data_IF_033770890957
#
_entry.id   IF_033770890957
#
_cell.length_a   1.000
_cell.length_b   1.000
_cell.length_c   1.000
_cell.angle_alpha   90.00
_cell.angle_beta   90.00
_cell.angle_gamma   90.00
#
_symmetry.space_group_name_H-M   'P 1'
#
loop_
_entity.id
_entity.type
_entity.pdbx_description
1 polymer ?
#
# COMPACT_ATOMS: atom_id res chain seq x y z
N UNK A 1 8.97 -20.48 15.63
CA UNK A 1 8.02 -20.69 14.70
C UNK A 1 7.72 -19.71 13.92
N UNK A 2 7.74 -20.17 12.42
CA UNK A 2 7.94 -19.09 11.70
C UNK A 2 6.48 -19.47 10.85
N UNK A 3 4.91 -19.07 10.83
CA UNK A 3 4.08 -19.59 10.88
C UNK A 3 3.93 -18.61 8.80
N UNK A 4 4.40 -19.59 8.57
CA UNK A 4 4.06 -19.09 6.69
C UNK A 4 1.98 -18.99 6.82
N UNK A 5 1.69 -17.94 6.95
CA UNK A 5 0.75 -17.14 6.30
C UNK A 5 0.12 -17.48 4.74
N UNK A 6 -0.37 -18.23 4.41
CA UNK A 6 -0.44 -18.60 3.33
C UNK A 6 -1.41 -17.37 2.56
N UNK A 7 -0.90 -16.54 1.63
CA UNK A 7 -1.69 -15.20 1.09
C UNK A 7 -3.15 -15.84 0.61
N UNK A 8 -3.45 -17.06 0.70
CA UNK A 8 -4.71 -17.80 0.03
C UNK A 8 -5.57 -17.28 1.15
N UNK A 9 -5.63 -16.27 2.68
CA UNK A 9 -6.64 -16.52 3.51
C UNK A 9 -6.92 -14.82 3.32
N UNK A 10 -6.52 -13.94 2.45
CA UNK A 10 -6.55 -12.33 1.94
C UNK A 10 -7.91 -12.36 1.31
N UNK A 11 -8.14 -13.68 0.32
CA UNK A 11 -9.15 -13.29 -0.42
C UNK A 11 -10.16 -13.96 -0.49
N UNK A 12 -11.75 -13.49 -0.67
CA UNK A 12 -13.14 -14.69 -0.27
C UNK A 12 -12.99 -15.75 -1.58
N UNK A 13 -12.71 -16.76 -1.74
CA UNK A 13 -13.23 -17.85 -2.36
C UNK A 13 -14.01 -17.35 -3.70
N UNK A 14 -15.28 -16.47 -3.52
CA UNK A 14 -16.43 -16.13 -4.40
C UNK A 14 -16.38 -15.45 -4.99
N UNK A 15 -15.90 -14.57 -5.36
CA UNK A 15 -15.78 -13.32 -6.33
C UNK A 15 -15.02 -13.15 -7.20
N UNK A 16 -13.69 -14.32 -7.34
CA UNK A 16 -12.81 -13.71 -8.58
C UNK A 16 -12.34 -15.25 -8.66
N UNK A 17 -12.09 -15.59 -10.06
CA UNK A 17 -11.14 -17.02 -10.41
C UNK A 17 -9.68 -16.79 -10.20
N UNK A 18 -9.21 -15.30 -10.39
CA UNK A 18 -8.35 -14.89 -10.63
C UNK A 18 -7.92 -13.07 -10.28
N UNK A 19 -6.79 -13.01 -9.25
CA UNK A 19 -6.59 -11.72 -8.79
C UNK A 19 -5.08 -11.57 -9.15
N UNK A 20 -5.62 -10.27 -9.60
CA UNK A 20 -3.60 -10.16 -10.20
C UNK A 20 -3.18 -8.96 -9.55
N UNK A 21 -2.57 -9.00 -8.30
CA UNK A 21 -1.85 -7.46 -8.00
C UNK A 21 -0.54 -7.58 -8.24
N UNK A 22 -0.97 -6.08 -9.04
CA UNK A 22 0.83 -5.46 -9.00
C UNK A 22 1.24 -4.00 -7.83
N UNK A 23 2.52 -4.60 -7.19
CA UNK A 23 2.74 -3.32 -6.28
C UNK A 23 3.81 -3.22 -6.71
N UNK A 24 3.46 -1.67 -6.70
CA UNK A 24 4.57 -0.77 -7.15
C UNK A 24 5.09 0.53 -6.41
N UNK A 25 6.24 0.78 -6.12
CA UNK A 25 6.62 1.87 -5.64
C UNK A 25 7.14 2.90 -6.38
N UNK A 26 6.01 4.19 -6.69
CA UNK A 26 6.18 5.43 -7.66
C UNK A 26 7.38 6.12 -6.17
N UNK A 27 8.50 6.85 -7.40
CA UNK A 27 9.36 7.90 -7.20
C UNK A 27 9.10 9.01 -7.82
N UNK A 28 8.40 10.10 -6.92
CA UNK A 28 8.35 11.13 -7.61
C UNK A 28 9.50 12.13 -7.75
N UNK A 29 11.09 11.61 -7.04
CA UNK A 29 12.00 12.19 -7.92
C UNK A 29 12.60 11.74 -8.92
N UNK A 30 12.06 10.56 -9.22
CA UNK A 30 13.09 10.38 -10.77
C UNK A 30 12.07 10.03 -11.94
N UNK A 31 10.82 10.24 -11.44
CA UNK A 31 9.38 9.73 -12.14
C UNK A 31 9.42 8.42 -12.66
N UNK A 32 9.43 7.46 -11.88
CA UNK A 32 9.78 6.07 -11.57
C UNK A 32 8.51 5.21 -11.20
N UNK A 33 8.26 4.15 -11.50
CA UNK A 33 8.29 3.05 -11.12
C UNK A 33 8.96 1.56 -10.70
N UNK A 34 9.16 1.41 -9.49
CA UNK A 34 9.99 0.61 -9.13
C UNK A 34 9.63 -0.79 -8.54
N UNK A 35 9.36 -2.26 -9.23
CA UNK A 35 8.68 -3.21 -8.29
C UNK A 35 8.77 -3.26 -6.65
N UNK A 36 8.03 -3.80 -6.33
CA UNK A 36 8.22 -3.94 -4.63
C UNK A 36 8.72 -5.37 -4.34
N UNK A 37 9.71 -6.00 -3.59
CA UNK A 37 10.65 -7.21 -3.85
C UNK A 37 12.29 -7.01 -3.63
N UNK A 38 12.50 -7.77 -2.92
CA UNK A 38 13.82 -8.10 -2.53
C UNK A 38 14.84 -9.14 -3.65
N UNK A 39 13.61 -9.57 -4.66
CA UNK A 39 14.26 -10.20 -5.54
C UNK A 39 15.56 -8.85 -6.25
N UNK A 40 16.81 -9.56 -6.52
CA UNK A 40 17.94 -8.98 -7.61
C UNK A 40 17.27 -8.79 -8.74
N UNK A 41 16.16 -8.29 -9.31
CA UNK A 41 15.88 -7.52 -10.31
C UNK A 41 16.92 -6.87 -10.73
N UNK A 42 17.73 -7.50 -11.54
CA UNK A 42 18.92 -6.49 -11.71
C UNK A 42 18.83 -6.04 -13.38
N UNK A 43 17.26 -5.60 -14.15
CA UNK A 43 16.93 -5.88 -14.93
C UNK A 43 15.81 -4.57 -14.89
N UNK A 44 15.76 -3.28 -16.03
CA UNK A 44 14.81 -2.96 -16.08
C UNK A 44 14.06 -2.23 -15.84
N UNK A 45 14.09 -0.81 -15.17
CA UNK A 45 13.14 0.24 -14.35
C UNK A 45 12.07 0.49 -15.96
N UNK A 46 10.77 0.64 -15.20
CA UNK A 46 9.76 0.81 -16.19
C UNK A 46 10.09 2.35 -16.23
N UNK A 47 10.59 2.90 -17.43
CA UNK A 47 10.12 4.73 -17.11
C UNK A 47 8.96 4.63 -17.60
N UNK A 48 8.40 5.38 -16.77
CA UNK A 48 6.80 6.16 -16.69
C UNK A 48 5.75 5.05 -16.21
N UNK A 49 4.44 5.74 -15.70
CA UNK A 49 3.13 5.18 -15.73
C UNK A 49 2.45 4.72 -17.09
N UNK A 50 3.23 5.15 -18.24
CA UNK A 50 2.50 4.77 -19.68
C UNK A 50 3.11 3.44 -19.89
N UNK A 51 4.13 3.01 -19.10
CA UNK A 51 4.45 1.41 -20.28
C UNK A 51 3.94 0.36 -18.97
N UNK A 52 3.22 0.86 -17.92
CA UNK A 52 2.43 -0.02 -16.86
C UNK A 52 1.37 -0.02 -17.39
N UNK A 53 0.75 1.31 -17.89
CA UNK A 53 -0.66 1.01 -18.04
C UNK A 53 -0.56 0.51 -19.80
N UNK A 54 0.05 0.70 -20.77
CA UNK A 54 0.36 -0.21 -21.64
C UNK A 54 0.28 -1.90 -21.09
N UNK A 55 1.09 -2.33 -20.22
CA UNK A 55 1.15 -3.63 -19.80
C UNK A 55 0.13 -4.32 -19.20
N UNK A 56 -0.35 -3.07 -18.67
CA UNK A 56 -2.28 -3.68 -17.63
C UNK A 56 -2.93 -3.76 -19.22
N UNK A 57 -3.23 -2.59 -19.62
CA UNK A 57 -4.22 -2.77 -21.13
C UNK A 57 -3.88 -4.34 -21.80
N UNK A 58 -2.42 -4.80 -22.05
CA UNK A 58 -2.67 -5.75 -22.66
C UNK A 58 -3.03 -6.74 -21.85
N UNK A 59 -3.11 -6.55 -20.62
CA UNK A 59 -2.83 -8.37 -19.69
C UNK A 59 -4.36 -7.99 -19.60
N UNK A 60 -5.53 -6.94 -19.66
CA UNK A 60 -6.62 -6.94 -19.94
C UNK A 60 -7.06 -7.26 -20.91
N UNK A 61 -6.77 -7.43 -22.21
CA UNK A 61 -7.31 -7.32 -23.31
C UNK A 61 -7.03 -8.59 -23.78
N UNK A 62 -6.36 -9.52 -23.26
CA UNK A 62 -5.58 -11.03 -23.34
C UNK A 62 -7.12 -11.97 -22.71
N UNK A 63 -7.23 -11.36 -21.66
CA UNK A 63 -8.15 -12.02 -20.65
C UNK A 63 -9.64 -12.18 -21.30
N UNK A 64 -10.24 -10.61 -21.92
CA UNK A 64 -11.27 -10.62 -22.40
C UNK A 64 -11.73 -11.44 -23.72
N UNK A 65 -10.43 -11.18 -24.38
CA UNK A 65 -10.60 -12.18 -25.69
C UNK A 65 -10.64 -13.74 -25.30
N UNK A 66 -9.93 -14.34 -24.51
CA UNK A 66 -10.20 -15.35 -24.37
C UNK A 66 -11.59 -16.22 -23.50
N UNK A 67 -12.82 -15.34 -23.42
CA UNK A 67 -14.02 -15.52 -23.15
C UNK A 67 -14.07 -16.09 -21.64
N UNK A 68 -12.78 -15.68 -20.83
CA UNK A 68 -12.49 -16.26 -19.06
C UNK A 68 -13.53 -15.60 -18.39
N UNK A 69 -13.92 -16.06 -17.26
CA UNK A 69 -14.41 -15.87 -16.01
C UNK A 69 -13.88 -14.25 -15.75
N UNK A 70 -14.76 -13.46 -14.60
CA UNK A 70 -14.81 -12.36 -14.32
C UNK A 70 -13.21 -12.07 -13.74
N UNK A 71 -12.09 -11.59 -14.22
CA UNK A 71 -10.83 -11.45 -14.14
C UNK A 71 -11.20 -9.90 -12.74
N UNK A 72 -10.14 -10.15 -11.89
CA UNK A 72 -10.31 -8.90 -11.22
C UNK A 72 -8.71 -8.04 -11.24
N UNK A 73 -8.70 -7.08 -11.86
CA UNK A 73 -7.26 -6.40 -11.72
C UNK A 73 -7.18 -5.18 -10.54
N UNK A 74 -6.14 -5.59 -9.94
CA UNK A 74 -5.81 -3.98 -8.74
C UNK A 74 -4.36 -3.90 -8.80
N UNK A 75 -4.58 -2.69 -9.05
CA UNK A 75 -2.93 -2.00 -8.68
C UNK A 75 -3.03 -1.25 -7.82
N UNK A 76 -1.76 -1.91 -6.92
CA UNK A 76 -1.22 -1.36 -5.67
C UNK A 76 0.05 -0.54 -5.98
N UNK A 77 0.06 1.15 -5.52
CA UNK A 77 0.88 2.00 -5.50
C UNK A 77 1.65 2.84 -4.13
N UNK A 78 2.57 2.54 -3.64
CA UNK A 78 3.57 3.10 -2.84
C UNK A 78 3.82 4.12 -3.11
N UNK A 79 3.35 5.50 -2.61
CA UNK A 79 3.83 6.88 -2.84
C UNK A 79 4.88 7.53 -2.22
N UNK A 80 5.87 7.10 -2.39
CA UNK A 80 7.30 7.74 -2.02
C UNK A 80 7.85 9.30 -2.29
N UNK A 81 7.43 10.46 -1.78
CA UNK A 81 8.33 11.98 -1.79
C UNK A 81 7.39 12.30 -3.08
N UNK A 82 6.67 13.61 -2.33
CA UNK A 82 6.11 14.86 -3.40
C UNK A 82 7.30 15.54 -3.93
N UNK A 83 7.93 15.46 -5.33
CA UNK A 83 8.02 16.67 -5.76
C UNK A 83 7.29 16.94 -7.02
N UNK A 84 6.82 15.89 -7.82
CA UNK A 84 5.98 16.23 -9.03
C UNK A 84 4.87 17.10 -8.48
N UNK A 85 3.82 17.44 -8.76
CA UNK A 85 2.77 18.63 -8.47
C UNK A 85 1.88 16.93 -8.39
N UNK A 86 0.58 17.29 -7.65
CA UNK A 86 -0.71 16.55 -7.45
C UNK A 86 -1.26 15.76 -8.66
N UNK A 87 -1.27 17.28 -9.22
CA UNK A 87 -2.05 16.96 -11.02
C UNK A 87 -1.65 16.38 -11.97
N UNK A 88 -0.21 16.38 -11.73
CA UNK A 88 0.70 15.62 -12.85
C UNK A 88 0.43 14.35 -12.58
N UNK A 89 1.13 13.91 -10.84
CA UNK A 89 0.42 12.44 -10.85
C UNK A 89 -0.89 12.06 -11.03
N UNK A 90 -2.44 12.93 -10.59
CA UNK A 90 -3.47 11.92 -10.90
C UNK A 90 -3.66 12.34 -11.90
N UNK A 91 -3.08 12.98 -13.04
CA UNK A 91 -3.65 13.03 -14.61
C UNK A 91 -2.55 11.49 -15.04
N UNK A 92 -1.53 10.68 -14.65
CA UNK A 92 -0.98 9.23 -14.81
C UNK A 92 -2.04 8.63 -13.86
N UNK A 93 -2.14 8.63 -12.82
CA UNK A 93 -2.73 7.75 -11.96
C UNK A 93 -4.25 7.55 -12.72
N UNK A 94 -4.58 8.61 -13.25
CA UNK A 94 -5.74 8.12 -14.22
C UNK A 94 -6.00 7.42 -15.34
N UNK A 95 -4.81 7.11 -15.93
CA UNK A 95 -4.64 6.41 -17.17
C UNK A 95 -4.65 5.07 -17.11
N UNK A 96 -4.23 4.60 -15.48
CA UNK A 96 -3.72 3.33 -15.30
C UNK A 96 -5.11 2.80 -14.58
N UNK A 97 -6.51 3.94 -14.02
CA UNK A 97 -7.20 3.66 -13.34
C UNK A 97 -8.40 3.41 -14.21
N UNK A 98 -8.58 3.92 -15.56
CA UNK A 98 -9.40 3.30 -16.38
C UNK A 98 -9.83 2.05 -16.90
N UNK A 99 -8.25 1.23 -16.56
CA UNK A 99 -7.74 -0.26 -17.07
C UNK A 99 -7.83 -1.16 -15.95
N UNK A 100 -7.79 -0.86 -14.86
CA UNK A 100 -7.78 -2.21 -13.38
C UNK A 100 -9.37 -1.18 -12.73
N UNK A 101 -9.97 -2.47 -11.91
CA UNK A 101 -11.07 -2.56 -11.60
C UNK A 101 -10.76 -2.24 -10.20
N UNK A 102 -10.00 -1.64 -9.53
CA UNK A 102 -9.71 -1.13 -8.19
C UNK A 102 -8.18 -0.76 -8.05
N UNK A 103 -7.86 0.67 -7.89
CA UNK A 103 -6.41 1.54 -7.30
C UNK A 103 -6.43 1.93 -5.96
N UNK A 104 -5.06 0.92 -5.47
CA UNK A 104 -5.08 1.09 -3.99
C UNK A 104 -3.66 2.04 -4.01
N UNK A 105 -4.22 2.71 -3.06
CA UNK A 105 -3.25 3.82 -2.63
C UNK A 105 -2.84 3.39 -1.29
N UNK A 106 -0.87 2.87 -1.21
CA UNK A 106 -0.62 2.78 -0.07
C UNK A 106 -0.38 3.47 0.99
N UNK A 107 -1.32 3.52 1.91
CA UNK A 107 -0.87 4.34 3.09
C UNK A 107 0.08 3.89 4.01
N UNK A 108 0.79 2.87 4.03
CA UNK A 108 1.31 2.46 5.57
C UNK A 108 2.96 1.82 5.02
N UNK A 109 3.32 1.56 6.05
CA UNK A 109 5.49 1.01 6.16
C UNK A 109 5.01 0.05 5.79
N UNK A 110 6.13 -0.13 4.64
CA UNK A 110 6.13 -1.43 4.07
C UNK A 110 7.85 -1.79 3.73
N UNK A 111 9.21 -1.06 4.55
CA UNK A 111 10.18 -1.49 4.28
C UNK A 111 11.15 -1.03 5.60
N UNK A 112 12.08 -1.82 5.93
CA UNK A 112 12.99 -1.41 7.34
C UNK A 112 13.81 -0.35 6.45
N UNK A 113 14.05 0.69 7.28
CA UNK A 113 14.95 1.91 7.51
C UNK A 113 16.01 1.57 7.66
N UNK A 114 17.30 1.78 7.09
CA UNK A 114 18.50 1.88 7.92
C UNK A 114 18.71 2.70 8.76
N UNK A 115 18.41 3.50 9.39
CA UNK A 115 17.90 3.83 10.92
C UNK A 115 17.16 4.05 11.57
N UNK A 116 17.12 3.55 12.61
CA UNK A 116 15.69 3.79 13.94
C UNK A 116 15.18 4.76 13.62
N UNK A 117 14.23 5.56 12.77
CA UNK A 117 13.41 6.30 13.32
C UNK A 117 12.10 6.62 13.99
N UNK A 118 11.46 6.94 14.78
CA UNK A 118 10.02 6.97 14.92
C UNK A 118 8.93 7.26 14.12
N UNK A 119 8.62 5.95 13.10
CA UNK A 119 8.08 6.04 12.29
C UNK A 119 6.79 5.73 12.38
N UNK A 120 5.52 6.22 12.04
CA UNK A 120 4.22 5.35 12.07
C UNK A 120 4.02 4.38 11.20
N UNK A 121 3.47 3.15 11.79
CA UNK A 121 3.07 2.47 10.51
C UNK A 121 1.86 2.45 9.51
N UNK A 122 1.14 3.56 9.71
CA UNK A 122 0.13 4.15 9.48
C UNK A 122 0.28 5.49 9.53
N UNK A 123 0.40 6.70 8.65
CA UNK A 123 -0.41 8.04 9.56
C UNK A 123 -1.64 8.26 9.13
N UNK A 124 -2.22 9.16 9.67
CA UNK A 124 -4.04 9.62 9.12
C UNK A 124 -3.45 11.26 8.67
N UNK A 125 -3.08 12.25 9.68
CA UNK A 125 -2.74 13.74 9.22
C UNK A 125 -1.33 13.91 8.69
N UNK A 126 -1.41 14.67 8.12
CA UNK A 126 -0.33 15.46 7.83
C UNK A 126 1.24 14.50 7.50
N UNK A 127 2.19 15.39 6.59
CA UNK A 127 3.07 15.22 6.43
C UNK A 127 4.18 15.61 7.82
N UNK A 128 4.29 14.42 8.66
CA UNK A 128 4.87 14.80 9.99
C UNK A 128 6.81 14.13 9.46
N UNK A 129 7.53 14.95 9.79
CA UNK A 129 8.72 14.25 9.79
C UNK A 129 9.18 12.60 10.41
N UNK A 130 8.05 12.02 11.05
CA UNK A 130 7.47 10.74 11.31
C UNK A 130 7.05 10.03 10.00
N UNK A 131 6.63 10.75 9.22
CA UNK A 131 5.44 9.83 8.15
C UNK A 131 6.30 9.59 6.89
N UNK A 132 6.79 8.23 6.46
CA UNK A 132 7.71 7.51 5.27
C UNK A 132 6.55 7.81 3.94
N UNK A 133 4.95 7.57 4.48
CA UNK A 133 4.32 7.33 3.75
C UNK A 133 3.39 8.21 3.22
N UNK A 134 2.43 8.18 2.09
CA UNK A 134 1.29 9.39 1.89
C UNK A 134 0.00 9.02 3.34
N UNK A 135 -0.14 10.08 4.09
CA UNK A 135 -1.51 9.93 4.81
C UNK A 135 -2.77 9.76 4.48
N UNK A 136 -3.18 9.52 5.49
CA UNK A 136 -4.83 8.72 4.72
C UNK A 136 -5.55 9.42 4.12
N UNK A 137 -5.37 10.69 4.86
CA UNK A 137 -6.41 11.78 4.62
C UNK A 137 -6.31 12.34 3.58
N UNK A 138 -5.01 12.68 2.97
CA UNK A 138 -4.04 13.08 1.63
C UNK A 138 -4.81 11.54 0.55
N UNK A 139 -4.43 10.66 0.96
CA UNK A 139 -4.95 9.56 -0.31
C UNK A 139 -6.48 9.75 -0.19
N UNK A 140 -7.36 9.85 0.90
CA UNK A 140 -8.89 9.97 0.88
C UNK A 140 -8.98 11.29 -0.46
N UNK A 141 -8.51 12.65 -0.30
CA UNK A 141 -8.85 13.56 -0.92
C UNK A 141 -8.19 13.36 -2.58
N UNK A 142 -7.53 12.60 -2.71
CA UNK A 142 -6.69 11.88 -3.67
C UNK A 142 -7.96 11.26 -4.71
N UNK A 143 -8.38 10.39 -4.03
CA UNK A 143 -9.40 9.17 -4.72
C UNK A 143 -10.24 10.15 -5.18
N UNK A 144 -11.01 10.77 -3.95
CA UNK A 144 -11.94 12.01 -4.61
C UNK A 144 -11.90 12.92 -5.64
N UNK A 145 -10.40 13.20 -6.03
CA UNK A 145 -9.93 14.02 -7.31
C UNK A 145 -10.21 12.80 -8.12
N UNK A 146 -9.23 11.75 -8.35
CA UNK A 146 -9.48 10.74 -9.59
C UNK A 146 -11.14 10.30 -9.22
N UNK A 147 -11.77 10.32 -8.53
CA UNK A 147 -13.18 9.83 -8.92
C UNK A 147 -13.99 10.76 -9.98
N UNK A 148 -13.43 12.38 -10.24
CA UNK A 148 -14.39 13.30 -10.37
C UNK A 148 -13.81 13.27 -11.78
N UNK A 149 -12.36 12.72 -12.07
CA UNK A 149 -11.77 13.11 -13.15
C UNK A 149 -11.70 11.64 -14.23
N UNK A 150 -12.50 11.03 -13.83
CA UNK A 150 -12.59 9.72 -14.57
C UNK A 150 -13.83 8.92 -14.72
N UNK A 151 -14.67 8.88 -15.81
CA UNK A 151 -15.75 8.62 -15.90
C UNK A 151 -16.01 7.12 -16.98
N UNK A 152 -16.23 5.63 -16.18
CA UNK A 152 -17.00 5.69 -14.90
C UNK A 152 -15.71 6.01 -13.66
N UNK A 153 -16.39 6.61 -12.73
CA UNK A 153 -15.32 6.51 -11.19
C UNK A 153 -14.99 5.46 -10.92
N UNK A 154 -13.42 5.08 -10.87
CA UNK A 154 -12.56 4.10 -10.56
C UNK A 154 -12.92 3.77 -9.10
N UNK A 155 -12.77 2.77 -8.61
CA UNK A 155 -13.10 2.31 -7.07
C UNK A 155 -11.87 2.42 -6.84
N UNK A 156 -11.19 3.25 -6.00
CA UNK A 156 -10.23 3.95 -5.15
C UNK A 156 -9.91 3.52 -3.56
N UNK A 157 -9.15 2.56 -3.48
CA UNK A 157 -8.90 1.92 -1.59
C UNK A 157 -7.45 2.74 -1.32
N UNK A 158 -7.53 2.59 -0.12
CA UNK A 158 -6.42 3.15 0.56
C UNK A 158 -6.23 1.44 1.44
N UNK A 159 -4.84 1.43 1.97
CA UNK A 159 -4.31 0.07 2.42
C UNK A 159 -4.11 0.64 3.57
N UNK A 160 -4.39 0.13 5.03
CA UNK A 160 -3.72 -0.30 6.31
C UNK A 160 -2.69 -1.16 6.29
N UNK A 161 -1.98 -1.04 7.41
CA UNK A 161 -1.06 -2.01 8.18
C UNK A 161 -1.36 -2.17 9.53
N UNK A 162 -2.23 -3.50 9.85
CA UNK A 162 -2.73 -3.62 11.33
C UNK A 162 -1.24 -4.50 11.92
N UNK A 163 0.08 -3.91 12.06
CA UNK A 163 0.97 -4.01 12.53
C UNK A 163 1.82 -2.74 13.52
N UNK A 164 2.37 -3.25 14.28
CA UNK A 164 3.43 -2.18 15.04
C UNK A 164 4.82 -1.95 14.43
N UNK A 165 5.29 -1.19 14.45
CA UNK A 165 7.05 -1.43 14.09
C UNK A 165 7.85 -1.66 15.38
N UNK A 166 8.22 -2.69 15.61
CA UNK A 166 9.28 -2.87 16.45
C UNK A 166 10.78 -2.87 15.89
N UNK A 167 11.51 -2.04 16.79
CA UNK A 167 12.86 -1.82 16.91
C UNK A 167 13.87 -2.41 17.59
N UNK A 168 14.92 -2.88 17.14
CA UNK A 168 16.01 -3.56 17.80
C UNK A 168 16.94 -1.98 17.60
N UNK A 169 17.55 -1.69 18.69
CA UNK A 169 18.62 -0.72 18.65
C UNK A 169 20.02 -1.64 19.16
N UNK A 170 21.17 -1.35 17.62
CA UNK A 170 22.06 -1.60 18.44
C UNK A 170 23.06 -1.12 19.16
N UNK A 171 23.14 -0.11 19.78
CA UNK A 171 23.09 1.08 20.88
C UNK A 171 22.69 1.15 22.27
N UNK A 172 22.96 0.90 23.39
CA UNK A 172 22.09 0.56 24.88
C UNK A 172 21.39 2.21 24.98
N UNK A 173 21.84 3.31 24.29
CA UNK A 173 21.13 4.86 23.59
C UNK A 173 19.69 4.26 23.24
N UNK A 174 18.99 4.85 23.66
CA UNK A 174 17.40 5.24 23.19
C UNK A 174 16.85 6.00 22.91
N UNK A 175 17.89 6.58 21.86
CA UNK A 175 17.71 8.19 20.51
C UNK A 175 17.27 8.24 19.32
N UNK A 176 16.15 9.01 19.21
CA UNK A 176 15.68 8.91 18.22
C UNK A 176 16.65 9.40 16.73
N UNK A 177 16.61 8.41 15.58
CA UNK A 177 17.97 8.17 14.41
C UNK A 177 19.28 7.37 15.10
N UNK A 178 18.75 6.88 16.18
CA UNK A 178 20.35 5.83 16.38
C UNK A 178 20.19 4.48 15.10
N UNK A 179 21.23 3.81 15.27
CA UNK A 179 21.38 3.01 14.09
C UNK A 179 20.89 1.99 14.58
N UNK A 180 19.92 1.32 13.72
CA UNK A 180 19.16 0.02 13.13
C UNK A 180 19.61 -1.47 13.37
N UNK A 181 19.19 -2.15 14.67
CA UNK A 181 19.84 -3.40 14.46
C UNK A 181 19.05 -4.13 13.77
N UNK A 182 17.62 -4.25 13.80
CA UNK A 182 16.24 -4.88 13.22
C UNK A 182 15.03 -4.07 13.09
N UNK A 183 14.26 -3.53 12.26
CA UNK A 183 12.97 -2.92 11.84
C UNK A 183 12.53 -4.28 11.73
N UNK A 184 11.27 -4.58 12.12
CA UNK A 184 9.80 -5.49 12.19
C UNK A 184 8.64 -4.88 12.15
N UNK A 185 8.10 -5.56 11.48
CA UNK A 185 6.79 -5.40 11.73
C UNK A 185 6.18 -6.31 12.45
N UNK A 186 5.42 -6.17 13.97
CA UNK A 186 4.79 -6.88 14.22
C UNK A 186 3.33 -7.01 14.93
N UNK A 187 2.91 -8.04 14.44
CA UNK A 187 0.96 -7.82 13.71
C UNK A 187 0.22 -7.98 15.52
N UNK A 188 -0.77 -6.92 15.58
CA UNK A 188 -1.56 -6.34 16.36
C UNK A 188 -1.94 -7.24 17.30
N UNK A 189 -2.61 -8.69 16.96
CA UNK A 189 -2.92 -9.83 17.38
C UNK A 189 -1.72 -10.21 18.09
N UNK A 190 -0.26 -10.27 18.12
CA UNK A 190 0.67 -10.60 19.00
C UNK A 190 1.17 -9.07 20.25
N UNK A 191 0.71 -8.03 20.25
CA UNK A 191 0.63 -7.17 20.88
C UNK A 191 -0.65 -7.11 22.18
N UNK A 192 -1.06 -7.65 21.75
CA UNK A 192 -2.35 -8.03 22.71
C UNK A 192 -2.35 -9.24 24.21
N UNK A 193 -2.08 -8.82 25.18
CA UNK A 193 -1.93 -9.71 25.90
C UNK A 193 -3.37 -10.74 26.20
N UNK A 194 -2.67 -11.66 26.16
CA UNK A 194 -3.73 -13.17 25.96
C UNK A 194 -5.03 -13.18 26.63
N UNK A 195 -5.89 -12.69 25.96
CA UNK A 195 -7.14 -12.42 26.33
C UNK A 195 -7.49 -11.77 27.92
N UNK A 196 -7.66 -10.76 28.26
CA UNK A 196 -8.59 -9.92 28.12
C UNK A 196 -9.36 -9.18 27.52
N UNK A 197 -10.26 -9.99 27.41
CA UNK A 197 -11.63 -9.77 26.41
C UNK A 197 -11.82 -8.33 27.65
N UNK A 198 -11.78 -7.36 26.23
CA UNK A 198 -12.50 -6.32 26.56
C UNK A 198 -14.35 -6.57 26.48
N UNK A 199 -14.48 -6.71 28.32
CA UNK A 199 -16.03 -7.30 27.97
C UNK A 199 -16.04 -5.51 27.79
N UNK A 200 -16.84 -5.47 26.63
CA UNK A 200 -17.91 -4.60 26.40
C UNK A 200 -18.78 -4.55 27.35
N UNK A 201 -18.79 -3.81 28.32
CA UNK A 201 -20.16 -4.24 29.65
C UNK A 201 -21.41 -3.63 28.76
N UNK A 202 -22.50 -4.57 28.15
CA UNK A 202 -23.48 -4.20 27.57
C UNK A 202 -24.32 -2.96 28.65
N UNK A 203 -24.38 -2.56 29.31
CA UNK A 203 -24.89 -1.34 29.95
C UNK A 203 -24.65 -0.21 29.81
N UNK A 204 -23.23 0.01 29.16
CA UNK A 204 -23.25 1.57 28.02
C UNK A 204 -23.31 2.56 27.31
N UNK A 205 -24.45 1.06 26.60
CA UNK A 205 -25.39 1.70 25.51
C UNK A 205 -26.56 1.93 26.02
N UNK A 206 -27.13 2.34 26.73
CA UNK A 206 -28.56 1.87 27.79
C UNK A 206 -28.55 3.53 27.57
N UNK A 207 -28.12 4.71 27.42
CA UNK A 207 -28.74 6.30 27.43
C UNK A 207 -28.41 6.95 26.47
#
# INVERSE_FOLDING_TARGET
MSENTNEKEQYPEKLCDFVVYMDLSYNGQEDKLVPKGNGKCTGNYFSGMEVISRVVTKFHEAFKENGSRTLLLMFGMQVKAFKSSVEEFLANLQHISKVVDYTILETHHSRPAPTCNLLMPNSFREYTDFADTLPIITALDWAKQLQSLVVPPPNVCFSLNLAALHYELKSKSIQIGAPCQSETLVRYNQFLPPRRLWSVDSETLAE
#
